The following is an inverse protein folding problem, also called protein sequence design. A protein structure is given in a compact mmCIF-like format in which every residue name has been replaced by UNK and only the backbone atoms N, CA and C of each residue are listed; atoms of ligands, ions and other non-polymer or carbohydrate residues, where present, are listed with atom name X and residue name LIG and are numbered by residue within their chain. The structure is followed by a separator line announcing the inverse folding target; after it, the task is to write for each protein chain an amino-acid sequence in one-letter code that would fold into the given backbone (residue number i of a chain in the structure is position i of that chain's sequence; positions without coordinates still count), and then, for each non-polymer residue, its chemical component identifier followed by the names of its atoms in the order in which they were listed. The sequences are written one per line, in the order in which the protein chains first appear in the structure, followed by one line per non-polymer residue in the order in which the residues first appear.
data_IF_888089278814
#
_entry.id   IF_888089278814
#
_cell.length_a   1.000
_cell.length_b   1.000
_cell.length_c   1.000
_cell.angle_alpha   90.00
_cell.angle_beta   90.00
_cell.angle_gamma   90.00
#
_symmetry.space_group_name_H-M   'P 1'
#
loop_
_entity.id
_entity.type
_entity.pdbx_description
1 polymer ?
#
# COMPACT_ATOMS: atom_id res chain seq x y z
N UNK A 1 -7.65 22.13 10.30
CA UNK A 1 -7.70 21.00 10.49
C UNK A 1 -5.78 19.86 9.95
N UNK A 2 -4.71 19.46 10.45
CA UNK A 2 -3.65 19.37 10.39
C UNK A 2 -3.91 18.21 9.88
N UNK A 3 -2.95 17.91 8.80
CA UNK A 3 -2.35 16.65 8.14
C UNK A 3 -1.95 15.47 8.54
N UNK A 4 -2.52 14.23 8.20
CA UNK A 4 -1.95 13.31 8.70
C UNK A 4 -1.04 12.15 7.63
N UNK A 5 0.18 11.94 7.79
CA UNK A 5 0.73 10.97 6.90
C UNK A 5 1.44 9.63 7.88
N UNK A 6 1.54 8.68 7.06
CA UNK A 6 2.12 7.14 6.93
C UNK A 6 3.39 7.00 6.30
N UNK A 7 4.52 6.21 6.66
CA UNK A 7 5.24 5.82 6.08
C UNK A 7 5.15 4.18 6.55
N UNK A 8 5.28 3.25 5.29
CA UNK A 8 5.13 1.84 5.15
C UNK A 8 6.49 1.39 4.28
N UNK A 9 7.07 0.59 5.25
CA UNK A 9 8.68 0.26 4.87
C UNK A 9 8.05 -1.15 4.72
N UNK A 10 8.35 -1.38 3.74
CA UNK A 10 8.42 -3.52 3.64
C UNK A 10 9.03 -4.32 4.20
N UNK A 11 8.82 -5.09 4.94
CA UNK A 11 9.63 -6.19 5.83
C UNK A 11 10.48 -7.05 5.18
N UNK A 12 9.82 -7.61 4.04
CA UNK A 12 10.77 -8.40 2.87
C UNK A 12 10.44 -8.29 1.64
N UNK A 13 11.13 -8.71 0.76
CA UNK A 13 11.03 -8.55 -0.56
C UNK A 13 9.43 -9.01 -1.60
N UNK A 14 8.33 -9.84 -0.69
CA UNK A 14 7.35 -10.27 -0.87
C UNK A 14 6.27 -8.87 -0.92
N UNK A 15 6.58 -8.34 0.44
CA UNK A 15 6.14 -7.17 0.70
C UNK A 15 6.31 -5.95 0.31
N UNK A 16 7.75 -5.74 -0.25
CA UNK A 16 7.96 -4.80 -1.51
C UNK A 16 7.14 -4.89 -2.50
N UNK A 17 7.11 -6.51 -3.31
CA UNK A 17 6.04 -6.71 -4.41
C UNK A 17 4.93 -6.06 -4.37
N UNK A 18 4.02 -6.73 -2.70
CA UNK A 18 2.88 -6.40 -2.56
C UNK A 18 2.62 -4.17 -2.67
N UNK A 19 3.49 -3.87 -2.57
CA UNK A 19 3.42 -2.34 -2.26
C UNK A 19 3.67 -1.39 -3.73
N UNK A 20 4.45 -2.26 -4.28
CA UNK A 20 4.92 -1.97 -5.79
C UNK A 20 4.01 -2.35 -6.66
N UNK A 21 2.67 -2.91 -6.34
CA UNK A 21 1.37 -2.86 -6.95
C UNK A 21 0.62 -2.02 -6.73
N UNK A 22 0.63 -1.04 -7.98
CA UNK A 22 -0.65 0.15 -7.66
C UNK A 22 -1.92 0.14 -7.64
N UNK A 23 -3.10 -1.30 -7.70
CA UNK A 23 -3.82 -1.87 -7.38
C UNK A 23 -4.28 -1.82 -5.80
N UNK A 24 -3.15 -2.33 -5.08
CA UNK A 24 -2.92 -2.52 -3.68
C UNK A 24 -2.47 -1.51 -3.15
N UNK A 25 -1.71 -0.56 -3.96
CA UNK A 25 -1.79 1.15 -3.00
C UNK A 25 -2.94 1.43 -2.93
N UNK A 26 -3.84 1.46 -3.81
CA UNK A 26 -4.91 2.25 -4.33
C UNK A 26 -6.26 1.68 -2.83
N UNK A 27 -5.99 0.58 -2.59
CA UNK A 27 -7.08 -0.40 -1.44
C UNK A 27 -6.37 0.35 -0.55
N UNK A 28 -5.15 0.53 -0.17
CA UNK A 28 -4.04 1.26 1.19
C UNK A 28 -5.24 2.31 1.21
N UNK A 29 -4.99 3.79 0.21
CA UNK A 29 -5.92 4.97 0.09
C UNK A 29 -6.97 5.01 0.50
N UNK A 30 -7.63 3.83 -0.07
CA UNK A 30 -9.12 3.77 0.14
C UNK A 30 -9.58 3.39 1.41
N UNK A 31 -8.88 2.46 1.72
CA UNK A 31 -9.26 2.23 3.24
C UNK A 31 -8.73 2.62 4.32
N UNK A 32 -7.60 3.63 4.31
CA UNK A 32 -7.51 5.20 5.22
C UNK A 32 -8.44 5.68 5.02
N UNK A 33 -8.78 6.79 3.66
CA UNK A 33 -9.64 7.35 3.45
C UNK A 33 -11.09 7.04 4.37
N UNK A 34 -11.53 5.57 3.88
CA UNK A 34 -12.57 5.42 4.61
C UNK A 34 -13.27 5.35 6.25
N UNK A 35 -11.65 4.61 6.67
CA UNK A 35 -11.98 5.27 7.91
C UNK A 35 -11.08 6.66 8.79
N UNK A 36 -11.08 7.27 8.31
CA UNK A 36 -10.83 8.93 9.03
C UNK A 36 -11.95 9.70 7.64
N UNK A 37 -12.68 9.46 7.27
CA UNK A 37 -13.39 10.45 6.15
C UNK A 37 -12.07 11.75 5.66
N UNK A 38 -12.33 12.14 4.37
CA UNK A 38 -11.44 13.00 3.74
C UNK A 38 -11.66 14.41 3.50
N UNK A 39 -11.58 15.34 4.61
CA UNK A 39 -11.45 16.66 3.99
C UNK A 39 -11.14 17.50 2.69
N UNK A 40 -9.17 16.69 2.45
CA UNK A 40 -9.27 17.46 1.09
C UNK A 40 -7.66 17.12 0.86
N UNK A 41 -7.42 16.80 -0.24
CA UNK A 41 -5.97 16.44 -0.94
C UNK A 41 -5.52 14.96 -0.20
N UNK A 42 -5.46 13.98 -0.89
CA UNK A 42 -5.12 12.76 -0.54
C UNK A 42 -3.66 12.76 -1.38
N UNK A 43 -2.55 12.39 -1.06
CA UNK A 43 -1.55 11.82 -1.79
C UNK A 43 -0.79 10.47 -1.65
N UNK A 44 -0.03 9.57 -2.67
CA UNK A 44 0.47 8.37 -1.93
C UNK A 44 1.70 8.67 -3.20
N UNK A 45 3.01 9.14 -2.49
CA UNK A 45 4.24 8.40 -2.96
C UNK A 45 4.98 7.14 -2.63
N UNK A 46 5.37 7.20 -3.73
CA UNK A 46 6.30 5.40 -4.18
C UNK A 46 7.78 5.75 -3.95
N UNK A 47 8.28 5.70 -2.75
CA UNK A 47 10.34 5.78 -3.07
C UNK A 47 10.96 4.23 -4.03
N UNK A 48 11.00 4.46 -5.40
CA UNK A 48 11.67 3.44 -5.83
C UNK A 48 12.80 3.17 -5.86
N UNK A 49 13.81 3.69 -4.59
CA UNK A 49 14.77 3.40 -4.50
C UNK A 49 14.32 2.32 -3.61
N UNK A 50 13.95 2.11 -2.59
CA UNK A 50 13.84 1.83 -0.99
C UNK A 50 12.19 0.81 -1.41
N UNK A 51 12.15 1.05 -1.91
CA UNK A 51 9.96 0.44 -1.87
C UNK A 51 9.37 0.67 -1.14
N UNK A 52 9.26 2.13 -0.48
CA UNK A 52 8.79 2.76 0.75
C UNK A 52 7.30 3.58 0.43
N UNK A 53 6.69 3.70 0.80
CA UNK A 53 5.08 3.86 0.21
C UNK A 53 5.11 5.15 1.09
N UNK A 54 4.55 6.40 0.87
CA UNK A 54 4.38 7.38 1.92
C UNK A 54 2.77 7.81 1.60
N UNK A 55 1.90 7.79 2.50
CA UNK A 55 0.59 8.58 1.90
C UNK A 55 0.33 9.41 3.36
N UNK A 56 -0.34 10.79 2.43
CA UNK A 56 -0.86 12.26 3.19
C UNK A 56 -2.02 12.21 3.17
N UNK A 57 -2.21 13.02 3.87
CA UNK A 57 -4.17 12.84 3.47
C UNK A 57 -4.53 14.10 4.75
N UNK A 58 -5.62 14.81 4.55
CA UNK A 58 -6.34 15.91 5.74
C UNK A 58 -7.54 14.93 5.45
N UNK A 59 -7.82 14.36 6.71
CA UNK A 59 -8.73 14.16 7.20
C UNK A 59 -9.59 14.52 8.02
N UNK A 60 -11.07 14.00 8.39
CA UNK A 60 -11.92 14.55 9.06
C UNK A 60 -11.41 14.42 10.34
N UNK A 61 -11.27 13.00 10.26
CA UNK A 61 -11.15 12.53 12.02
C UNK A 61 -9.27 12.71 12.13
N UNK A 62 -9.29 13.49 12.90
CA UNK A 62 -7.68 13.14 12.35
C UNK A 62 -6.92 12.25 14.11
N UNK A 63 -6.91 11.37 13.57
CA UNK A 63 -6.51 9.97 14.32
C UNK A 63 -5.28 9.01 14.06
N UNK A 64 -3.87 9.32 14.52
CA UNK A 64 -3.01 8.39 14.15
C UNK A 64 -3.00 7.13 13.87
N UNK A 65 -3.78 6.67 14.76
CA UNK A 65 -3.82 5.17 15.05
C UNK A 65 -5.01 4.31 14.47
N UNK A 66 -6.03 4.80 14.12
CA UNK A 66 -6.77 4.61 13.03
C UNK A 66 -6.15 4.73 11.98
N UNK A 67 -5.22 5.68 11.31
CA UNK A 67 -4.26 5.18 10.07
C UNK A 67 -3.67 4.37 10.07
N UNK A 68 -3.10 4.40 11.20
CA UNK A 68 -2.45 2.86 10.49
C UNK A 68 -2.93 1.86 10.99
N UNK A 69 -4.34 1.56 11.70
CA UNK A 69 -4.54 0.46 11.80
C UNK A 69 -5.44 0.09 10.68
N UNK A 70 -6.38 0.57 9.86
CA UNK A 70 -6.82 0.90 8.79
C UNK A 70 -6.32 -0.02 7.54
N UNK A 71 -4.40 1.15 7.56
CA UNK A 71 -3.58 0.38 6.62
C UNK A 71 -3.10 -1.23 7.14
N UNK A 72 -2.95 -1.46 8.39
CA UNK A 72 -2.90 -2.48 8.30
C UNK A 72 -3.85 -3.63 7.78
N UNK A 73 -5.03 -3.52 8.02
CA UNK A 73 -6.08 -3.99 8.00
C UNK A 73 -6.80 -4.25 6.31
N UNK A 74 -5.87 -3.27 5.44
CA UNK A 74 -6.13 -3.62 4.28
C UNK A 74 -6.14 -4.89 3.53
N UNK A 75 -6.98 -5.48 3.14
CA UNK A 75 -6.84 -6.75 2.93
C UNK A 75 -5.93 -6.63 1.24
N UNK A 76 -5.07 -8.11 1.14
CA UNK A 76 -4.32 -8.72 -0.29
C UNK A 76 -5.13 -8.57 -1.11
N UNK A 77 -4.98 -7.73 -2.42
CA UNK A 77 -5.56 -7.92 -3.52
C UNK A 77 -5.21 -9.26 -4.42
N UNK A 78 -6.55 -9.39 -4.81
CA UNK A 78 -6.17 -11.40 -6.21
C UNK A 78 -4.80 -11.33 -6.96
N UNK A 79 -4.50 -9.76 -7.54
CA UNK A 79 -3.59 -9.52 -8.83
C UNK A 79 -2.33 -9.65 -7.94
N UNK A 80 -2.03 -9.47 -6.46
CA UNK A 80 -0.91 -9.06 -5.81
C UNK A 80 -0.75 -10.09 -5.32
N UNK A 81 -1.65 -11.18 -5.42
CA UNK A 81 -0.77 -12.03 -4.87
C UNK A 81 -1.03 -13.43 -6.26
N UNK A 82 -1.11 -13.11 -7.32
CA UNK A 82 -0.58 -13.78 -8.36
C UNK A 82 0.57 -13.41 -8.93
N UNK A 83 1.36 -12.20 -8.84
CA UNK A 83 2.53 -11.69 -8.69
C UNK A 83 3.58 -12.75 -7.73
N UNK A 84 2.93 -12.73 -6.94
CA UNK A 84 3.85 -13.75 -5.98
C UNK A 84 3.96 -15.03 -5.91
N UNK A 85 3.04 -15.49 -7.03
CA UNK A 85 2.63 -16.74 -7.16
C UNK A 85 3.56 -17.13 -8.19
N UNK A 86 3.65 -16.19 -8.93
CA UNK A 86 5.33 -15.64 -10.36
C UNK A 86 6.15 -16.15 -9.81
N UNK A 87 6.54 -15.29 -8.83
CA UNK A 87 8.28 -14.87 -8.49
C UNK A 87 8.33 -16.11 -7.14
N UNK A 88 7.29 -17.70 -7.30
CA UNK A 88 7.47 -18.34 -6.56
C UNK A 88 7.82 -19.66 -7.59
N UNK A 89 7.73 -19.86 -8.97
CA UNK A 89 7.73 -20.77 -9.97
C UNK A 89 9.52 -20.50 -9.95
N UNK A 90 10.26 -21.35 -10.30
CA UNK A 90 11.57 -21.29 -11.39
C UNK A 90 10.86 -20.59 -12.91
N UNK A 91 11.23 -19.85 -13.13
CA UNK A 91 10.84 -19.97 -14.74
C UNK A 91 11.98 -20.82 -15.60
N UNK A 92 11.29 -21.80 -16.15
CA UNK A 92 12.16 -22.76 -16.97
C UNK A 92 10.94 -23.28 -17.34
N UNK A 93 11.23 -23.01 -18.98
CA UNK A 93 10.48 -23.43 -20.41
C UNK A 93 11.06 -22.67 -21.35
N UNK A 94 12.11 -22.74 -21.39
CA UNK A 94 12.72 -23.96 -23.01
C UNK A 94 11.60 -23.33 -24.02
N UNK A 95 12.60 -22.66 -24.73
CA UNK A 95 12.31 -22.23 -26.27
C UNK A 95 12.05 -24.27 -27.24
N UNK A 96 11.53 -24.64 -27.11
CA UNK A 96 11.63 -26.04 -28.24
C UNK A 96 10.81 -25.13 -29.59
#
# INVERSE_FOLDING_TARGET
TGGLSAVITPRDPRSRVTLENEGQRQAILFEAVRALGLVRYKFMRRDLKNGKVIIALVPIVNDPERLITSIKNTPILENSRKLHRIMKTPLGGQHG
#
